data_IF_874249926817
#
_entry.id   IF_874249926817
#
_cell.length_a   1.000
_cell.length_b   1.000
_cell.length_c   1.000
_cell.angle_alpha   90.00
_cell.angle_beta   90.00
_cell.angle_gamma   90.00
#
_symmetry.space_group_name_H-M   'P 1'
#
loop_
_entity.id
_entity.type
_entity.pdbx_description
1 polymer ?
#
# COMPACT_ATOMS: atom_id res chain seq x y z
N UNK A 1 13.52 -2.79 -28.10
CA UNK A 1 13.35 -2.95 -26.72
C UNK A 1 12.35 -1.69 -25.77
N UNK A 2 11.56 -0.80 -27.22
CA UNK A 2 10.23 -0.22 -26.93
C UNK A 2 9.25 -0.54 -25.73
N UNK A 3 8.85 -2.01 -26.49
CA UNK A 3 7.62 -2.38 -25.89
C UNK A 3 7.48 -2.80 -24.70
N UNK A 4 8.18 -3.20 -23.90
CA UNK A 4 8.55 -3.73 -22.48
C UNK A 4 8.47 -2.87 -20.92
N UNK A 5 8.92 -1.23 -21.21
CA UNK A 5 8.60 0.07 -21.06
C UNK A 5 6.60 0.30 -21.22
N UNK A 6 6.33 0.44 -21.65
CA UNK A 6 4.55 0.52 -22.10
C UNK A 6 4.01 -0.39 -21.80
N UNK A 7 4.06 -1.85 -21.39
CA UNK A 7 3.77 -2.45 -20.57
C UNK A 7 3.39 -2.35 -18.93
N UNK A 8 4.78 -1.93 -18.43
CA UNK A 8 4.86 -1.78 -17.37
C UNK A 8 4.23 -0.38 -16.63
N UNK A 9 3.89 0.55 -17.57
CA UNK A 9 3.23 1.58 -17.40
C UNK A 9 1.54 1.48 -16.77
N UNK A 10 1.42 0.61 -18.05
CA UNK A 10 0.17 0.08 -18.36
C UNK A 10 -0.50 -0.53 -17.14
N UNK A 11 0.43 -1.44 -16.33
CA UNK A 11 0.12 -1.95 -15.08
C UNK A 11 0.16 -0.81 -13.93
N UNK A 12 1.03 -0.28 -14.02
CA UNK A 12 1.21 0.72 -12.48
C UNK A 12 0.17 1.66 -12.69
N UNK A 13 -0.33 2.22 -14.12
CA UNK A 13 -2.15 3.18 -13.59
C UNK A 13 -3.04 2.57 -13.03
N UNK A 14 -3.06 0.78 -13.68
CA UNK A 14 -4.30 0.50 -12.85
C UNK A 14 -3.75 -0.37 -11.50
N UNK A 15 -3.22 -0.17 -10.77
CA UNK A 15 -1.97 -0.64 -10.00
C UNK A 15 -3.16 0.17 -8.96
N UNK A 16 -2.46 1.85 -9.38
CA UNK A 16 -3.01 3.07 -8.82
C UNK A 16 -4.49 3.67 -8.79
N UNK A 17 -5.23 2.99 -10.04
CA UNK A 17 -6.44 3.22 -9.85
C UNK A 17 -7.29 2.25 -9.07
N UNK A 18 -6.28 1.54 -9.10
CA UNK A 18 -7.11 0.35 -7.66
C UNK A 18 -6.86 0.35 -6.40
N UNK A 19 -5.76 0.98 -6.06
CA UNK A 19 -5.58 1.37 -5.00
C UNK A 19 -6.47 2.68 -4.37
N UNK A 20 -6.27 3.98 -5.18
CA UNK A 20 -7.50 4.45 -5.02
C UNK A 20 -8.98 4.13 -4.99
N UNK A 21 -9.16 3.42 -5.32
CA UNK A 21 -10.81 2.61 -5.33
C UNK A 21 -10.57 2.08 -4.27
N UNK A 22 -9.81 1.36 -3.16
CA UNK A 22 -9.56 0.57 -2.05
C UNK A 22 -9.36 1.87 -0.67
N UNK A 23 -8.89 2.86 -1.21
CA UNK A 23 -8.97 3.86 0.03
C UNK A 23 -10.43 4.23 0.31
N UNK A 24 -11.14 4.35 -0.80
CA UNK A 24 -12.66 4.81 -0.89
C UNK A 24 -13.07 3.76 0.44
N UNK A 25 -12.83 2.23 0.14
CA UNK A 25 -13.92 1.68 1.09
C UNK A 25 -12.50 1.41 2.42
N UNK A 26 -12.34 2.21 2.62
CA UNK A 26 -10.98 2.72 4.11
C UNK A 26 -10.06 0.91 4.08
N UNK A 27 -9.59 0.66 3.23
CA UNK A 27 -8.87 -0.70 3.04
C UNK A 27 -7.91 -0.92 2.57
N UNK A 28 -6.79 -1.06 3.45
CA UNK A 28 -5.31 -1.09 3.17
C UNK A 28 -4.84 -2.58 2.97
N UNK A 29 -4.20 -2.97 1.78
CA UNK A 29 -3.42 -4.12 1.55
C UNK A 29 -1.89 -3.81 2.11
N UNK A 30 -1.49 -5.13 3.11
CA UNK A 30 0.01 -5.66 3.45
C UNK A 30 -0.04 -6.40 2.73
N UNK A 31 0.66 -6.48 1.64
CA UNK A 31 1.15 -8.10 1.04
C UNK A 31 2.00 -7.79 0.05
N UNK A 32 2.95 -8.83 -0.19
CA UNK A 32 4.19 -9.15 -0.56
C UNK A 32 4.86 -9.17 0.94
N UNK A 33 6.28 -9.22 0.31
CA UNK A 33 7.66 -8.80 1.72
C UNK A 33 7.52 -7.20 2.21
N UNK A 34 8.00 -7.13 3.27
CA UNK A 34 8.06 -5.89 4.26
C UNK A 34 9.18 -5.34 3.45
N UNK A 35 9.33 -4.31 2.77
CA UNK A 35 10.75 -3.50 2.62
C UNK A 35 10.11 -2.07 3.00
N UNK A 36 11.11 -0.92 2.79
CA UNK A 36 10.71 0.14 3.04
C UNK A 36 9.65 1.16 2.56
N UNK A 37 9.69 0.45 1.23
CA UNK A 37 8.95 0.88 -0.02
C UNK A 37 7.34 0.34 0.26
N UNK A 38 7.20 -0.96 0.93
CA UNK A 38 6.27 -1.53 1.28
C UNK A 38 5.46 -0.56 2.39
N UNK A 39 6.28 -0.35 3.51
CA UNK A 39 5.96 0.78 4.99
C UNK A 39 5.41 1.77 4.20
N UNK A 40 6.61 2.84 3.83
CA UNK A 40 6.03 4.05 3.26
C UNK A 40 4.61 4.05 2.25
N UNK A 41 4.32 3.31 1.48
CA UNK A 41 3.15 3.17 0.75
C UNK A 41 1.82 2.61 1.99
N UNK A 42 2.38 1.75 2.69
CA UNK A 42 1.29 1.82 3.75
C UNK A 42 0.92 2.49 4.46
N UNK A 43 2.17 3.48 5.27
CA UNK A 43 1.65 4.71 6.07
C UNK A 43 1.67 5.46 5.42
N UNK A 44 1.79 6.00 4.40
CA UNK A 44 1.31 7.01 3.54
C UNK A 44 -0.98 6.66 3.63
N UNK A 45 -0.84 5.51 3.12
CA UNK A 45 -2.19 5.34 3.12
C UNK A 45 -3.29 5.53 4.10
N UNK A 46 -2.74 5.27 5.72
CA UNK A 46 -3.32 5.05 6.93
C UNK A 46 -3.23 6.81 7.43
N UNK A 47 -2.19 7.45 6.71
CA UNK A 47 -2.40 9.06 7.16
C UNK A 47 -3.48 9.45 6.31
N UNK A 48 -3.68 8.94 4.95
CA UNK A 48 -4.53 9.70 4.16
C UNK A 48 -5.87 9.35 4.74
N UNK A 49 -6.38 8.12 5.07
CA UNK A 49 -7.52 7.38 5.81
C UNK A 49 -7.95 8.30 6.77
N UNK A 50 -6.96 8.36 8.25
CA UNK A 50 -7.29 9.01 9.37
C UNK A 50 -7.41 10.59 9.12
N UNK A 51 -6.48 11.46 8.15
CA UNK A 51 -7.13 12.57 7.93
C UNK A 51 -8.33 12.86 7.55
N UNK A 52 -9.45 12.04 6.14
CA UNK A 52 -10.43 11.88 6.18
C UNK A 52 -11.67 11.96 7.06
N UNK A 53 -11.29 10.83 8.19
CA UNK A 53 -11.83 10.35 9.34
C UNK A 53 -11.56 9.02 9.93
N UNK A 54 -12.18 9.10 11.83
CA UNK A 54 -11.28 8.39 12.74
C UNK A 54 -12.28 7.31 12.17
N UNK A 55 -13.33 6.67 11.14
CA UNK A 55 -13.63 5.38 11.12
C UNK A 55 -12.65 4.08 11.28
N UNK A 56 -13.17 3.39 11.54
CA UNK A 56 -12.11 2.04 11.57
C UNK A 56 -11.25 1.96 9.75
N UNK A 57 -10.34 1.55 10.21
CA UNK A 57 -9.36 1.20 9.14
C UNK A 57 -9.35 -0.47 8.76
N UNK A 58 -9.59 -1.15 7.82
CA UNK A 58 -9.46 -2.42 7.48
C UNK A 58 -8.25 -2.67 6.64
N UNK A 59 -6.97 -3.66 7.68
CA UNK A 59 -5.82 -3.86 7.17
C UNK A 59 -6.10 -5.44 6.79
N UNK A 60 -5.84 -5.65 5.67
CA UNK A 60 -5.72 -7.15 4.97
C UNK A 60 -4.32 -7.58 4.99
N UNK A 61 -3.70 -8.47 5.38
CA UNK A 61 -2.12 -8.88 5.33
C UNK A 61 -2.03 -9.90 4.64
N UNK A 62 -1.08 -10.32 3.79
CA UNK A 62 -0.75 -11.04 3.11
C UNK A 62 0.67 -11.23 3.18
N UNK A 63 1.12 -10.86 4.11
CA UNK A 63 2.97 -10.91 4.27
C UNK A 63 3.60 -12.34 4.62
N UNK A 64 4.89 -12.45 4.03
CA UNK A 64 5.49 -13.71 4.21
C UNK A 64 7.03 -12.53 5.56
N UNK A 65 6.56 -11.69 5.55
CA UNK A 65 7.76 -10.72 6.61
C UNK A 65 8.84 -10.50 5.86
N UNK A 66 9.98 -9.57 6.30
CA UNK A 66 10.93 -8.91 5.90
C UNK A 66 11.71 -8.43 6.94
N UNK A 67 11.92 -6.63 6.72
CA UNK A 67 12.87 -6.35 7.36
C UNK A 67 11.61 -5.51 8.80
N UNK A 68 12.50 -6.39 9.72
CA UNK A 68 11.66 -5.79 11.32
C UNK A 68 11.23 -4.50 11.34
N UNK A 69 12.77 -3.80 10.80
CA UNK A 69 12.33 -1.98 11.23
C UNK A 69 11.21 -1.31 10.48
N UNK A 70 11.08 -1.86 9.18
CA UNK A 70 9.90 -1.30 8.30
C UNK A 70 8.71 -1.74 8.81
N UNK A 71 8.66 -3.50 9.70
CA UNK A 71 7.76 -3.90 10.14
C UNK A 71 6.91 -2.98 11.41
N UNK A 72 8.17 -2.54 12.00
CA UNK A 72 7.88 -1.79 13.52
C UNK A 72 7.40 -0.20 13.19
N UNK A 73 8.17 0.36 11.90
CA UNK A 73 7.22 1.59 11.00
C UNK A 73 5.90 1.30 10.98
N UNK A 74 5.35 0.33 9.96
CA UNK A 74 4.08 0.13 9.98
C UNK A 74 3.20 -0.11 11.32
N UNK A 75 4.02 -0.80 12.32
CA UNK A 75 2.86 -0.85 13.38
C UNK A 75 3.03 0.19 14.39
N UNK A 76 3.90 0.96 14.39
CA UNK A 76 3.58 2.78 15.27
C UNK A 76 2.46 4.00 14.59
N UNK A 77 2.21 3.26 13.44
CA UNK A 77 1.41 3.96 13.04
C UNK A 77 -0.10 3.96 13.18
#
# INVERSE_FOLDING_TARGET
MRGMAERSEESAGREEGLGLRMLKTRTVLVSGAVDDKLAEKTIAQLLILDAENHEPIRVMITSQGGHVDSGFAIHDM
#
